data_IF_254567837735
#
_entry.id   IF_254567837735
#
_cell.length_a   1.000
_cell.length_b   1.000
_cell.length_c   1.000
_cell.angle_alpha   90.00
_cell.angle_beta   90.00
_cell.angle_gamma   90.00
#
_symmetry.space_group_name_H-M   'P 1'
#
loop_
_entity.id
_entity.type
_entity.pdbx_description
1 polymer ?
#
# COMPACT_ATOMS: atom_id res chain seq x y z
N UNK A 1 6.17 -19.53 -10.72
CA UNK A 1 5.21 -20.24 -12.07
C UNK A 1 4.98 -18.86 -12.75
N UNK A 2 5.73 -18.23 -13.74
CA UNK A 2 5.82 -17.35 -14.97
C UNK A 2 4.05 -17.83 -15.84
N UNK A 3 4.06 -16.57 -15.88
CA UNK A 3 2.66 -16.30 -16.77
C UNK A 3 2.67 -15.43 -18.15
N UNK A 4 3.12 -16.04 -18.82
CA UNK A 4 2.92 -14.91 -20.34
C UNK A 4 1.81 -14.06 -20.74
N UNK A 5 2.07 -12.94 -21.02
CA UNK A 5 0.67 -11.96 -21.17
C UNK A 5 1.06 -12.31 -22.60
N UNK A 6 -0.67 -11.95 -23.14
CA UNK A 6 -0.80 -12.33 -24.15
C UNK A 6 -0.80 -11.34 -25.18
N UNK A 7 -1.01 -10.20 -24.68
CA UNK A 7 -0.44 -8.81 -25.57
C UNK A 7 0.50 -7.60 -24.87
N UNK A 8 1.16 -7.26 -26.11
CA UNK A 8 2.10 -6.39 -25.81
C UNK A 8 2.32 -5.79 -24.73
N UNK A 9 3.15 -5.01 -23.84
CA UNK A 9 3.74 -3.91 -23.31
C UNK A 9 4.61 -3.72 -23.49
N UNK A 10 4.82 -2.15 -23.96
CA UNK A 10 5.79 -1.51 -24.68
C UNK A 10 6.04 0.06 -24.46
N UNK A 11 7.31 0.67 -23.75
CA UNK A 11 8.05 1.93 -23.24
C UNK A 11 7.33 2.83 -24.55
N UNK A 12 6.66 4.21 -23.76
CA UNK A 12 6.23 5.08 -24.99
C UNK A 12 7.25 6.21 -24.74
N UNK A 13 8.36 6.29 -23.78
CA UNK A 13 8.91 7.11 -23.38
C UNK A 13 8.35 8.68 -22.23
N UNK A 14 8.53 9.77 -22.36
CA UNK A 14 8.47 10.42 -21.53
C UNK A 14 6.94 11.25 -22.43
N UNK A 15 5.81 12.05 -21.68
CA UNK A 15 5.11 13.04 -21.90
C UNK A 15 4.76 13.67 -21.06
N UNK A 16 4.04 14.95 -21.39
CA UNK A 16 3.26 15.99 -20.78
C UNK A 16 2.18 15.37 -20.71
N UNK A 17 1.52 15.77 -19.59
CA UNK A 17 0.33 15.63 -18.67
C UNK A 17 -1.35 15.69 -19.80
N UNK A 18 -0.57 16.97 -20.45
CA UNK A 18 -1.48 16.97 -21.19
C UNK A 18 -1.75 16.29 -22.96
N UNK A 19 -0.70 15.45 -22.99
CA UNK A 19 -0.44 14.75 -24.15
C UNK A 19 -0.35 13.16 -23.97
N UNK A 20 -0.82 12.65 -22.60
CA UNK A 20 -1.52 11.74 -22.32
C UNK A 20 -2.66 11.14 -23.03
N UNK A 21 -3.02 9.78 -24.07
CA UNK A 21 -4.02 9.08 -24.03
C UNK A 21 -5.19 9.33 -23.59
N UNK A 22 -6.08 9.12 -24.60
CA UNK A 22 -7.66 8.60 -23.32
C UNK A 22 -7.51 7.34 -22.61
N UNK A 23 -7.97 6.81 -21.53
CA UNK A 23 -8.14 5.79 -20.96
C UNK A 23 -6.53 5.54 -20.47
N UNK A 24 -5.86 6.45 -19.86
CA UNK A 24 -4.40 6.52 -18.89
C UNK A 24 -5.04 6.08 -17.64
N UNK A 25 -4.15 5.46 -17.08
CA UNK A 25 -4.08 5.54 -15.49
C UNK A 25 -2.77 6.59 -15.37
N UNK A 26 -2.37 7.31 -14.50
CA UNK A 26 -1.32 8.20 -13.39
C UNK A 26 -1.12 7.96 -12.05
N UNK A 27 0.27 6.96 -11.81
CA UNK A 27 0.42 6.74 -10.59
C UNK A 27 1.68 7.66 -10.26
N UNK A 28 1.22 8.11 -9.27
CA UNK A 28 2.45 9.00 -7.89
C UNK A 28 2.25 8.16 -6.73
N UNK A 29 3.11 8.62 -5.58
CA UNK A 29 3.18 7.57 -4.17
C UNK A 29 3.26 8.93 -3.59
N UNK A 30 2.34 9.78 -3.41
CA UNK A 30 1.58 10.69 -2.27
C UNK A 30 0.32 10.80 -2.67
N UNK A 31 -0.43 11.56 -1.68
CA UNK A 31 -1.92 11.80 -1.28
C UNK A 31 -1.92 13.25 -2.34
N UNK A 32 -0.72 13.69 -1.97
CA UNK A 32 -0.59 15.14 -2.02
C UNK A 32 -0.35 14.90 -3.57
N UNK A 33 0.77 14.18 -4.28
CA UNK A 33 1.03 14.11 -5.87
C UNK A 33 -0.48 14.09 -6.41
N UNK A 34 -1.08 13.06 -5.80
CA UNK A 34 -2.58 12.16 -6.89
C UNK A 34 -3.81 13.31 -6.72
N UNK A 35 -3.40 14.37 -5.81
CA UNK A 35 -4.79 15.41 -6.08
C UNK A 35 -4.23 16.21 -6.75
N UNK A 36 -2.85 16.83 -6.64
CA UNK A 36 -2.87 17.53 -8.10
C UNK A 36 -2.26 17.44 -9.09
N UNK A 37 -1.99 15.85 -9.48
CA UNK A 37 -2.53 15.93 -10.61
C UNK A 37 -3.81 15.51 -11.16
N UNK A 38 -4.59 15.23 -9.91
CA UNK A 38 -6.27 15.46 -10.36
C UNK A 38 -6.78 16.10 -11.20
N UNK A 39 -6.07 17.48 -9.91
CA UNK A 39 -6.88 18.85 -10.08
C UNK A 39 -6.22 19.61 -11.39
N UNK A 40 -5.15 19.05 -11.73
CA UNK A 40 -4.57 19.44 -13.04
C UNK A 40 -5.59 18.96 -14.56
N UNK A 41 -5.69 17.70 -14.10
CA UNK A 41 -6.77 17.14 -15.28
C UNK A 41 -8.55 17.44 -15.19
N UNK A 42 -8.94 18.01 -13.92
CA UNK A 42 -9.93 18.80 -14.07
C UNK A 42 -9.94 20.22 -14.92
N UNK A 43 -9.08 20.94 -14.91
CA UNK A 43 -8.70 21.98 -15.73
C UNK A 43 -8.85 21.97 -17.31
N UNK A 44 -7.97 21.16 -17.95
CA UNK A 44 -8.13 20.53 -19.49
C UNK A 44 -9.25 19.21 -19.57
N UNK A 45 -9.36 18.37 -19.16
CA UNK A 45 -9.82 16.86 -19.43
C UNK A 45 -10.94 16.62 -18.74
N UNK A 46 -11.74 17.60 -18.14
CA UNK A 46 -12.97 17.49 -17.85
C UNK A 46 -12.87 16.66 -16.11
N UNK A 47 -11.62 15.95 -16.08
CA UNK A 47 -11.67 15.23 -14.58
C UNK A 47 -11.21 14.32 -14.92
N UNK A 48 -10.75 13.39 -13.52
CA UNK A 48 -9.93 12.36 -13.58
C UNK A 48 -10.57 11.17 -12.16
N UNK A 49 -10.75 10.03 -12.55
CA UNK A 49 -11.18 9.27 -11.07
C UNK A 49 -9.79 9.05 -10.52
N UNK A 50 -9.85 8.69 -8.83
CA UNK A 50 -9.16 9.17 -8.31
C UNK A 50 -9.18 7.63 -7.13
N UNK A 51 -7.97 6.42 -7.28
CA UNK A 51 -8.02 5.36 -6.60
C UNK A 51 -6.74 5.61 -5.72
N UNK A 52 -7.22 5.29 -4.28
CA UNK A 52 -6.01 5.43 -3.10
C UNK A 52 -6.22 3.63 -2.05
N UNK A 53 -5.10 3.83 -1.46
CA UNK A 53 -5.51 2.33 -0.28
C UNK A 53 -6.45 3.05 0.63
N UNK A 54 -5.97 4.16 0.65
CA UNK A 54 -6.55 5.42 2.18
C UNK A 54 -8.67 5.16 1.84
N UNK A 55 -9.13 4.71 0.41
CA UNK A 55 -10.65 5.09 0.27
C UNK A 55 -11.66 3.87 0.47
N UNK A 56 -12.28 4.20 1.13
CA UNK A 56 -13.21 3.13 1.19
C UNK A 56 -13.85 2.16 0.08
N UNK A 57 -13.69 0.76 0.55
CA UNK A 57 -13.93 -0.08 -0.64
C UNK A 57 -15.21 0.50 -1.69
N UNK A 58 -16.26 1.15 -0.98
CA UNK A 58 -17.24 2.01 -1.65
C UNK A 58 -16.76 2.70 -2.68
N UNK A 59 -16.27 3.81 -2.01
CA UNK A 59 -15.40 5.07 -2.89
C UNK A 59 -14.98 4.65 -3.72
N UNK A 60 -13.95 3.60 -3.68
CA UNK A 60 -12.82 3.00 -4.91
C UNK A 60 -13.41 2.48 -5.86
N UNK A 61 -14.84 1.71 -5.30
CA UNK A 61 -15.78 1.15 -6.56
C UNK A 61 -16.02 2.01 -7.42
N UNK A 62 -16.94 3.31 -6.67
CA UNK A 62 -17.49 4.19 -7.63
C UNK A 62 -16.36 5.00 -8.17
N UNK A 63 -15.08 5.40 -7.82
CA UNK A 63 -14.26 6.21 -8.96
C UNK A 63 -13.83 4.97 -9.52
N UNK A 64 -13.79 3.68 -9.38
CA UNK A 64 -13.47 2.76 -10.89
C UNK A 64 -14.63 2.55 -11.58
N UNK A 65 -15.86 2.51 -10.73
CA UNK A 65 -16.84 2.57 -12.28
C UNK A 65 -16.59 3.90 -12.76
N UNK A 66 -17.00 5.43 -12.93
CA UNK A 66 -16.49 6.39 -13.53
C UNK A 66 -15.69 6.19 -14.44
N UNK A 67 -14.41 5.51 -14.15
CA UNK A 67 -13.44 5.36 -15.06
C UNK A 67 -14.04 4.39 -16.33
N UNK A 68 -14.61 3.13 -15.63
CA UNK A 68 -14.99 1.81 -16.74
C UNK A 68 -15.83 2.90 -17.65
N UNK A 69 -17.30 3.26 -17.21
CA UNK A 69 -17.91 3.48 -17.93
C UNK A 69 -17.87 4.81 -18.52
N UNK A 70 -16.73 5.36 -18.60
CA UNK A 70 -16.12 6.22 -19.83
C UNK A 70 -16.84 7.61 -19.56
N UNK A 71 -17.32 8.06 -17.81
CA UNK A 71 -17.29 9.31 -17.49
C UNK A 71 -16.37 10.39 -17.69
N UNK A 72 -15.12 9.40 -17.11
CA UNK A 72 -13.61 10.47 -17.03
C UNK A 72 -12.62 9.40 -18.30
N UNK A 73 -11.88 10.31 -18.98
CA UNK A 73 -11.18 9.58 -19.36
C UNK A 73 -9.61 9.05 -18.87
N UNK A 74 -9.31 9.55 -17.54
CA UNK A 74 -8.17 9.33 -16.81
C UNK A 74 -8.15 9.17 -15.30
N UNK A 75 -7.50 8.11 -15.00
CA UNK A 75 -7.38 7.57 -13.52
C UNK A 75 -6.13 8.01 -12.51
N UNK A 76 -6.09 8.52 -11.30
CA UNK A 76 -5.13 9.24 -10.83
C UNK A 76 -4.92 7.88 -9.63
N UNK A 77 -4.13 7.01 -9.57
CA UNK A 77 -3.95 6.18 -8.52
C UNK A 77 -2.41 5.70 -7.97
N UNK A 78 -2.49 5.35 -6.42
CA UNK A 78 -0.94 5.12 -6.02
C UNK A 78 -0.47 3.60 -6.42
N UNK A 79 -0.12 3.47 -6.14
CA UNK A 79 0.75 1.64 -6.42
C UNK A 79 -0.86 1.06 -6.13
N UNK A 80 -2.01 1.10 -5.23
CA UNK A 80 -2.98 0.29 -5.06
C UNK A 80 -3.38 -0.47 -6.57
N UNK A 81 -3.54 0.36 -7.21
CA UNK A 81 -3.66 0.01 -8.55
C UNK A 81 -2.84 -1.18 -9.47
N UNK A 82 -1.81 -1.54 -9.06
CA UNK A 82 -1.14 -2.85 -9.00
C UNK A 82 -2.01 -3.81 -8.94
N UNK A 83 -2.80 -4.08 -7.26
CA UNK A 83 -3.37 -4.85 -6.90
C UNK A 83 -5.19 -4.83 -6.66
N UNK A 84 -6.21 -6.18 -7.16
CA UNK A 84 -7.48 -6.06 -6.69
C UNK A 84 -8.42 -5.02 -7.53
N UNK A 85 -7.34 -4.75 -8.55
CA UNK A 85 -8.36 -4.04 -9.32
C UNK A 85 -8.45 -4.63 -10.76
N UNK A 86 -9.63 -4.42 -11.61
CA UNK A 86 -10.20 -4.72 -12.82
C UNK A 86 -10.25 -3.85 -13.87
N UNK A 87 -9.24 -3.07 -13.89
CA UNK A 87 -9.28 -1.76 -15.05
C UNK A 87 -9.23 -2.23 -16.56
N UNK A 88 -9.63 -1.46 -17.44
CA UNK A 88 -9.48 -1.06 -18.94
C UNK A 88 -8.67 -0.24 -19.29
N UNK A 89 -7.59 0.01 -18.82
CA UNK A 89 -6.58 0.95 -19.20
C UNK A 89 -5.61 0.51 -20.34
N UNK A 90 -5.31 1.61 -21.26
CA UNK A 90 -4.07 1.38 -22.32
C UNK A 90 -3.06 2.04 -22.20
N UNK A 91 -2.83 3.21 -21.26
CA UNK A 91 -1.85 3.49 -21.01
C UNK A 91 -1.52 3.83 -19.61
N UNK A 92 0.08 3.59 -19.15
CA UNK A 92 0.24 3.91 -17.40
C UNK A 92 1.36 4.55 -17.38
N UNK A 93 0.99 6.59 -17.03
CA UNK A 93 2.21 6.70 -16.88
C UNK A 93 2.88 7.30 -15.80
N UNK A 94 4.10 6.60 -15.01
CA UNK A 94 4.26 7.46 -13.82
C UNK A 94 4.22 8.58 -13.72
N UNK A 95 3.74 8.79 -12.91
CA UNK A 95 4.17 10.60 -11.79
C UNK A 95 5.68 10.99 -11.65
N UNK A 96 5.87 9.87 -11.08
CA UNK A 96 7.13 9.50 -10.23
C UNK A 96 7.68 8.31 -10.29
N UNK A 97 9.29 8.31 -10.21
CA UNK A 97 9.73 6.48 -10.13
C UNK A 97 10.18 6.07 -8.82
N UNK A 98 9.78 6.98 -7.98
CA UNK A 98 10.48 7.16 -6.27
C UNK A 98 9.36 6.61 -5.49
N UNK A 99 9.10 6.29 -4.69
CA UNK A 99 8.34 6.10 -3.34
C UNK A 99 8.89 6.46 -1.99
N UNK A 100 7.96 6.57 -1.20
CA UNK A 100 8.19 6.46 0.44
C UNK A 100 7.69 5.34 0.58
N UNK A 101 8.72 4.36 1.47
CA UNK A 101 8.71 2.69 1.62
C UNK A 101 8.52 2.38 3.19
N UNK A 102 7.86 3.78 3.74
CA UNK A 102 8.00 3.63 5.37
C UNK A 102 8.97 3.73 6.56
N UNK A 103 10.16 3.90 5.94
CA UNK A 103 11.37 4.43 6.27
C UNK A 103 12.53 5.88 5.44
N UNK A 104 12.39 5.50 4.43
CA UNK A 104 12.72 6.49 3.24
C UNK A 104 12.16 6.35 2.08
N UNK A 105 12.90 7.03 1.48
CA UNK A 105 12.41 7.40 -0.14
C UNK A 105 13.18 7.14 -0.89
N UNK A 106 12.89 5.50 -2.05
CA UNK A 106 13.68 4.76 -2.55
C UNK A 106 13.07 4.54 -4.18
N UNK A 107 14.19 4.52 -5.25
CA UNK A 107 13.55 4.22 -6.40
C UNK A 107 12.72 2.99 -6.54
N UNK A 108 11.40 3.07 -7.16
CA UNK A 108 10.77 1.43 -7.61
C UNK A 108 11.90 0.25 -7.47
N UNK A 109 11.48 -0.47 -7.36
CA UNK A 109 12.19 -2.07 -7.92
C UNK A 109 11.83 -2.39 -9.37
N UNK A 110 12.34 -3.13 -10.49
CA UNK A 110 11.82 -3.69 -11.49
C UNK A 110 10.22 -4.51 -11.62
N UNK A 111 10.71 -5.06 -10.78
CA UNK A 111 8.63 -5.84 -10.64
C UNK A 111 7.65 -5.33 -9.48
N UNK A 112 7.76 -4.03 -8.90
CA UNK A 112 6.93 -2.69 -8.98
C UNK A 112 7.05 -1.75 -10.23
N UNK A 113 7.47 -1.71 -10.72
CA UNK A 113 7.49 -1.21 -11.61
C UNK A 113 6.39 -2.19 -12.86
N UNK A 114 7.21 -2.97 -13.27
CA UNK A 114 6.24 -4.05 -14.10
C UNK A 114 4.56 -4.54 -13.74
N UNK A 115 4.43 -4.10 -12.26
CA UNK A 115 3.40 -4.87 -11.97
C UNK A 115 2.09 -3.05 -11.87
N UNK A 116 3.26 -2.29 -12.03
CA UNK A 116 2.31 -0.91 -12.40
C UNK A 116 1.95 -0.86 -13.43
N UNK A 117 3.16 -0.58 -14.82
CA UNK A 117 2.81 -1.29 -16.06
C UNK A 117 2.11 -1.75 -16.57
N UNK A 118 1.94 -3.24 -16.06
CA UNK A 118 1.37 -4.25 -16.48
C UNK A 118 -0.41 -4.27 -16.61
N UNK A 119 -0.84 -2.82 -15.83
CA UNK A 119 -2.20 -2.77 -15.34
C UNK A 119 -2.12 -2.44 -17.51
N UNK A 120 -1.41 -1.61 -18.11
CA UNK A 120 -1.77 -1.31 -19.61
C UNK A 120 -1.93 -2.35 -20.31
N UNK A 121 -2.85 -2.39 -20.98
CA UNK A 121 -3.24 -3.32 -21.80
C UNK A 121 -3.88 -4.70 -21.16
N UNK A 122 -4.87 -5.39 -21.80
CA UNK A 122 -5.10 -6.58 -21.24
C UNK A 122 -6.17 -7.97 -22.38
N UNK A 123 -5.76 -8.88 -21.75
CA UNK A 123 -5.82 -9.93 -23.05
C UNK A 123 -5.37 -9.76 -24.06
N UNK A 124 -6.11 -9.57 -25.12
CA UNK A 124 -5.58 -9.19 -26.70
C UNK A 124 -5.30 -7.74 -27.25
N UNK A 125 -5.40 -7.07 -25.97
CA UNK A 125 -5.20 -5.44 -26.10
C UNK A 125 -3.82 -4.82 -25.87
N UNK A 126 -3.26 -4.64 -26.56
CA UNK A 126 -1.91 -4.11 -26.56
C UNK A 126 -1.65 -2.85 -25.29
N UNK A 127 -0.82 -2.89 -24.64
CA UNK A 127 -0.57 -1.65 -23.33
C UNK A 127 0.67 -0.76 -23.77
N UNK A 128 0.56 0.20 -23.08
CA UNK A 128 1.87 1.00 -23.28
C UNK A 128 1.80 1.72 -21.65
N UNK A 129 2.90 2.32 -21.18
CA UNK A 129 3.87 2.38 -20.22
C UNK A 129 4.56 3.69 -20.45
N UNK A 130 5.00 4.76 -19.47
CA UNK A 130 5.51 5.56 -19.65
C UNK A 130 5.93 6.37 -18.41
N UNK A 131 6.76 7.73 -18.67
CA UNK A 131 6.42 8.48 -17.24
C UNK A 131 5.88 9.99 -18.02
N UNK A 132 5.86 10.76 -16.45
CA UNK A 132 5.36 12.51 -17.36
C UNK A 132 6.67 13.07 -16.99
N UNK A 133 6.79 13.54 -17.69
CA UNK A 133 7.77 14.75 -17.94
C UNK A 133 7.77 15.89 -16.91
N UNK A 134 9.21 15.89 -16.48
CA UNK A 134 9.48 17.20 -15.41
C UNK A 134 9.98 16.07 -14.55
N UNK A 135 9.23 15.60 -13.30
CA UNK A 135 9.69 15.53 -11.54
C UNK A 135 9.62 13.60 -11.65
N UNK A 136 9.21 12.81 -13.09
CA UNK A 136 8.96 11.39 -13.12
C UNK A 136 9.90 10.99 -12.81
N UNK A 137 11.28 11.27 -13.22
CA UNK A 137 12.17 10.48 -13.79
C UNK A 137 12.55 10.20 -15.10
N UNK A 138 13.34 9.12 -15.28
CA UNK A 138 13.62 8.47 -16.39
C UNK A 138 13.76 7.01 -16.10
N UNK A 139 13.28 5.67 -16.97
CA UNK A 139 13.35 4.50 -16.99
C UNK A 139 14.74 4.03 -17.72
N UNK A 140 15.99 3.32 -16.72
CA UNK A 140 16.87 2.76 -17.59
C UNK A 140 16.65 2.06 -18.93
N UNK A 141 17.12 1.65 -19.66
CA UNK A 141 17.31 0.34 -20.35
C UNK A 141 17.03 -0.72 -20.08
N UNK A 142 17.88 -1.04 -19.24
CA UNK A 142 17.61 -2.32 -18.42
C UNK A 142 16.05 -2.48 -18.05
N UNK A 143 15.69 -1.56 -17.10
CA UNK A 143 14.60 -1.49 -16.45
C UNK A 143 13.18 -1.85 -17.63
N UNK A 144 13.52 -0.96 -18.52
CA UNK A 144 12.54 -1.17 -20.16
C UNK A 144 12.53 -2.20 -20.50
N UNK A 145 13.51 -3.27 -20.64
CA UNK A 145 13.94 -4.16 -20.84
C UNK A 145 13.34 -5.54 -20.43
N UNK A 146 13.87 -5.38 -19.16
CA UNK A 146 12.90 -5.93 -17.59
C UNK A 146 11.64 -6.20 -17.98
N UNK A 147 10.64 -4.89 -17.82
CA UNK A 147 9.38 -5.16 -17.99
C UNK A 147 8.77 -5.40 -19.18
N UNK A 148 9.53 -5.37 -20.55
CA UNK A 148 8.73 -5.32 -21.68
C UNK A 148 8.94 -6.99 -21.63
N UNK A 149 9.66 -7.49 -21.29
CA UNK A 149 10.43 -8.95 -21.79
C UNK A 149 9.80 -9.91 -20.49
N UNK A 150 9.23 -9.29 -19.51
CA UNK A 150 8.84 -9.93 -17.74
C UNK A 150 10.30 -10.56 -17.40
N UNK A 151 10.65 -10.18 -17.42
CA UNK A 151 12.62 -10.52 -16.82
C UNK A 151 12.84 -10.02 -15.60
N UNK A 152 12.49 -10.87 -14.50
CA UNK A 152 12.74 -10.76 -12.83
C UNK A 152 13.98 -11.63 -12.65
N UNK A 153 14.35 -10.86 -11.71
CA UNK A 153 15.40 -12.10 -10.65
C UNK A 153 14.79 -12.86 -10.05
N UNK A 154 15.17 -14.11 -10.35
CA UNK A 154 14.40 -15.12 -9.41
C UNK A 154 14.70 -14.87 -8.30
N UNK A 155 13.26 -15.56 -7.13
CA UNK A 155 13.23 -15.10 -6.01
C UNK A 155 14.61 -16.67 -5.07
N UNK A 156 15.17 -16.02 -4.63
CA UNK A 156 16.74 -16.96 -3.73
C UNK A 156 16.03 -17.73 -2.71
N UNK A 157 14.84 -16.79 -1.84
CA UNK A 157 14.27 -17.11 -0.61
C UNK A 157 12.84 -16.41 -0.72
N UNK A 158 12.21 -17.34 0.11
CA UNK A 158 10.54 -17.20 0.28
C UNK A 158 10.78 -16.62 1.81
N UNK A 159 9.78 -15.48 2.76
CA UNK A 159 9.70 -15.41 3.72
C UNK A 159 9.12 -16.04 4.17
N UNK A 160 8.47 -16.56 5.43
CA UNK A 160 7.81 -17.16 6.18
C UNK A 160 7.32 -16.41 7.33
N UNK A 161 6.59 -16.76 8.02
CA UNK A 161 6.02 -16.57 9.30
C UNK A 161 5.04 -17.61 9.89
N UNK A 162 4.67 -17.75 11.01
CA UNK A 162 3.70 -18.94 11.70
C UNK A 162 2.50 -18.66 11.72
N UNK A 163 1.65 -19.07 10.26
CA UNK A 163 0.04 -18.70 10.40
C UNK A 163 -0.66 -18.76 11.23
N UNK A 164 -0.53 -19.53 12.34
CA UNK A 164 -1.30 -20.01 13.40
C UNK A 164 -0.73 -20.30 14.69
N UNK A 165 -0.16 -19.08 15.18
CA UNK A 165 0.19 -19.14 16.63
C UNK A 165 -0.31 -19.31 17.37
N UNK A 166 -0.22 -19.73 18.54
CA UNK A 166 -0.51 -20.56 19.58
C UNK A 166 -0.98 -19.27 20.62
N UNK A 167 -2.13 -19.45 21.27
CA UNK A 167 -2.45 -18.32 22.28
C UNK A 167 -2.80 -18.34 23.85
N UNK A 168 -1.35 -19.14 24.18
CA UNK A 168 -1.57 -20.26 25.60
C UNK A 168 -0.91 -19.03 26.33
N UNK A 169 -0.18 -17.77 26.26
CA UNK A 169 0.61 -16.65 26.80
C UNK A 169 1.15 -15.72 26.00
N UNK A 170 1.39 -14.73 26.20
CA UNK A 170 2.52 -13.73 25.59
C UNK A 170 3.56 -14.47 25.23
N UNK A 171 4.37 -14.53 25.53
CA UNK A 171 5.65 -15.06 25.44
C UNK A 171 5.61 -16.51 24.33
N UNK A 172 4.43 -17.13 24.35
CA UNK A 172 4.53 -18.43 23.50
C UNK A 172 3.97 -17.57 21.80
N UNK A 173 3.27 -16.90 22.09
CA UNK A 173 2.74 -16.12 20.89
C UNK A 173 3.69 -15.58 20.43
N UNK A 174 4.72 -14.67 21.33
CA UNK A 174 5.57 -14.08 20.49
C UNK A 174 6.64 -15.12 19.89
N UNK A 175 7.04 -15.86 20.33
CA UNK A 175 7.86 -16.81 20.22
C UNK A 175 7.21 -17.77 19.18
N UNK A 176 6.19 -18.14 19.13
CA UNK A 176 5.56 -18.63 17.76
C UNK A 176 5.66 -17.77 16.31
N UNK A 177 5.43 -16.28 16.53
CA UNK A 177 5.74 -15.43 15.38
C UNK A 177 7.05 -14.98 15.08
N UNK A 178 7.88 -15.43 16.01
CA UNK A 178 9.62 -15.34 15.64
C UNK A 178 10.29 -16.45 15.53
N UNK A 179 9.36 -17.41 15.26
CA UNK A 179 9.86 -18.76 15.09
C UNK A 179 10.65 -18.73 13.82
N UNK A 180 11.66 -19.25 13.30
CA UNK A 180 11.94 -19.88 12.52
C UNK A 180 11.97 -20.93 11.95
N UNK A 181 11.43 -21.07 10.06
CA UNK A 181 11.00 -21.71 9.58
C UNK A 181 12.20 -23.11 9.52
N UNK A 182 11.04 -24.80 9.48
CA UNK A 182 11.85 -25.41 9.33
C UNK A 182 12.39 -25.74 8.12
N UNK A 183 12.18 -25.05 7.51
CA UNK A 183 12.38 -25.92 5.82
C UNK A 183 13.63 -24.76 5.31
N UNK A 184 14.73 -24.87 5.10
CA UNK A 184 15.89 -24.62 4.66
C UNK A 184 15.70 -23.50 3.13
N UNK A 185 14.55 -23.82 2.31
CA UNK A 185 14.43 -22.76 1.21
C UNK A 185 13.63 -21.33 1.82
N UNK A 186 13.15 -21.68 3.05
CA UNK A 186 12.35 -20.25 3.76
C UNK A 186 13.36 -19.53 4.65
N UNK A 187 12.79 -18.43 4.78
CA UNK A 187 13.53 -17.56 5.95
C UNK A 187 12.74 -16.56 6.81
N UNK A 188 13.18 -16.69 7.47
CA UNK A 188 12.15 -15.93 9.15
C UNK A 188 11.78 -14.29 8.03
N UNK A 189 10.55 -13.99 8.54
CA UNK A 189 10.20 -12.62 7.55
C UNK A 189 10.70 -11.82 8.55
N UNK A 190 10.86 -10.42 8.00
CA UNK A 190 11.26 -9.32 8.90
C UNK A 190 10.71 -9.06 9.81
N UNK A 191 11.17 -8.56 10.68
CA UNK A 191 9.37 -8.26 11.99
C UNK A 191 8.99 -6.95 11.06
N UNK A 192 7.63 -7.49 11.40
CA UNK A 192 6.64 -6.79 10.80
C UNK A 192 6.04 -5.85 11.88
N UNK A 193 5.15 -4.46 11.29
CA UNK A 193 4.37 -3.90 12.20
C UNK A 193 3.57 -4.27 13.47
N UNK A 194 3.24 -4.61 13.32
CA UNK A 194 2.47 -6.33 13.62
C UNK A 194 2.11 -6.43 15.14
N UNK A 195 3.90 -7.82 14.77
CA UNK A 195 4.71 -8.03 16.31
C UNK A 195 5.34 -6.91 16.42
N UNK A 196 6.02 -6.08 16.26
CA UNK A 196 6.59 -4.72 16.74
C UNK A 196 5.51 -3.68 17.09
N UNK A 197 4.19 -3.90 17.46
CA UNK A 197 2.84 -3.16 18.01
C UNK A 197 3.09 -4.19 19.06
N UNK A 198 2.62 -5.80 19.04
CA UNK A 198 2.25 -6.46 20.12
C UNK A 198 3.39 -6.29 21.00
N UNK A 199 4.44 -6.83 20.96
CA UNK A 199 5.83 -6.59 21.86
C UNK A 199 5.19 -5.44 23.04
N UNK A 200 5.18 -4.01 21.88
CA UNK A 200 4.81 -2.91 22.86
C UNK A 200 3.64 -2.92 23.42
N UNK A 201 2.85 -3.13 23.10
CA UNK A 201 1.50 -3.55 23.94
C UNK A 201 1.77 -4.41 25.25
N UNK A 202 2.67 -5.54 25.27
CA UNK A 202 2.99 -6.48 25.73
C UNK A 202 3.48 -5.63 27.36
N UNK A 203 4.44 -4.75 26.97
CA UNK A 203 5.04 -4.34 27.85
C UNK A 203 4.25 -3.29 29.10
N UNK A 204 2.76 -3.28 28.53
CA UNK A 204 1.92 -2.37 28.86
C UNK A 204 1.36 -2.79 29.99
N UNK A 205 1.21 -2.91 31.34
CA UNK A 205 0.42 -3.69 32.36
C UNK A 205 -1.36 -3.90 32.21
N UNK A 206 -1.55 -2.79 32.00
CA UNK A 206 -2.91 -2.33 31.74
C UNK A 206 -3.35 -2.93 30.60
N UNK A 207 -2.79 -3.43 29.40
CA UNK A 207 -3.24 -3.82 28.22
C UNK A 207 -3.03 -5.68 28.30
N UNK A 208 -2.29 -5.82 29.41
CA UNK A 208 -2.52 -7.59 29.56
C UNK A 208 -3.10 -7.59 30.92
N UNK A 209 -3.35 -7.24 31.45
CA UNK A 209 -4.25 -7.27 32.58
C UNK A 209 -6.01 -7.64 31.87
N UNK A 210 -6.03 -6.96 30.79
CA UNK A 210 -7.23 -6.76 30.03
C UNK A 210 -7.07 -8.20 29.08
N UNK A 211 -6.03 -8.56 28.57
CA UNK A 211 -5.93 -9.60 27.75
C UNK A 211 -5.96 -10.99 27.76
N UNK A 212 -6.54 -11.23 29.45
CA UNK A 212 -5.85 -12.06 29.82
C UNK A 212 -6.70 -13.48 29.00
N UNK A 213 -6.17 -14.88 29.07
CA UNK A 213 -6.04 -16.09 28.43
C UNK A 213 -6.62 -15.95 27.40
N UNK A 214 -6.79 -17.06 26.44
CA UNK A 214 -6.45 -17.12 25.12
C UNK A 214 -7.61 -15.86 24.15
N UNK A 215 -8.85 -16.05 24.70
CA UNK A 215 -9.47 -15.34 23.66
C UNK A 215 -9.27 -13.56 24.31
N UNK A 216 -8.52 -13.47 25.35
CA UNK A 216 -8.10 -11.86 25.46
C UNK A 216 -6.80 -11.80 24.46
N UNK A 217 -6.02 -13.14 24.41
CA UNK A 217 -4.84 -12.92 23.72
C UNK A 217 -4.95 -12.97 22.05
N UNK A 218 -6.11 -13.52 21.73
CA UNK A 218 -6.48 -13.76 20.30
C UNK A 218 -6.97 -12.13 19.97
N UNK A 219 -7.61 -11.37 21.32
CA UNK A 219 -8.38 -9.84 20.44
C UNK A 219 -7.18 -8.54 20.30
N UNK A 220 -6.13 -9.47 21.86
CA UNK A 220 -4.64 -8.18 21.83
C UNK A 220 -4.29 -8.20 20.20
N UNK A 221 -4.05 -9.97 20.00
CA UNK A 221 -3.53 -10.12 18.80
C UNK A 221 -4.20 -9.23 17.22
N UNK A 222 -5.47 -9.74 17.07
CA UNK A 222 -6.39 -8.64 16.00
C UNK A 222 -6.05 -7.20 16.49
N UNK A 223 -6.07 -6.52 17.29
CA UNK A 223 -5.69 -5.39 17.89
C UNK A 223 -4.34 -4.48 17.23
N UNK A 224 -3.50 -5.68 17.92
CA UNK A 224 -1.74 -4.89 17.25
C UNK A 224 -1.95 -4.85 15.64
N UNK A 225 -2.35 -5.91 14.98
CA UNK A 225 -2.69 -5.99 13.31
C UNK A 225 -3.25 -5.51 13.13
N UNK A 226 -3.93 -4.06 13.66
CA UNK A 226 -4.64 -2.74 13.01
C UNK A 226 -3.46 -2.10 12.08
N UNK A 227 -3.97 -1.52 10.91
CA UNK A 227 -3.01 -0.94 10.21
C UNK A 227 -2.61 0.20 10.88
N UNK A 228 -1.40 0.69 10.41
CA UNK A 228 -1.07 2.25 10.61
C UNK A 228 -1.00 2.90 9.31
N UNK A 229 -2.65 3.19 9.07
CA UNK A 229 -2.64 4.34 8.08
C UNK A 229 -2.54 5.11 7.90
N UNK A 230 -1.98 6.15 9.31
CA UNK A 230 -1.18 7.02 9.37
C UNK A 230 0.60 7.12 9.15
N UNK A 231 0.86 6.27 9.19
CA UNK A 231 2.26 6.08 9.08
C UNK A 231 3.24 6.38 10.14
N UNK A 232 2.63 6.53 11.59
CA UNK A 232 2.97 7.29 12.37
C UNK A 232 4.18 6.19 13.32
N UNK A 233 4.64 4.86 12.56
CA UNK A 233 5.46 4.00 12.93
C UNK A 233 5.01 3.35 14.47
N UNK A 234 5.93 2.18 14.76
CA UNK A 234 5.34 1.46 15.23
C UNK A 234 4.98 1.52 17.16
N UNK A 235 5.87 2.41 17.12
CA UNK A 235 5.71 2.93 18.85
C UNK A 235 4.55 4.12 19.02
N UNK A 236 4.20 5.14 18.13
CA UNK A 236 2.95 5.96 17.94
C UNK A 236 1.46 5.21 17.81
N UNK A 237 2.21 3.93 16.70
CA UNK A 237 0.70 3.34 16.87
C UNK A 237 0.37 2.43 17.93
N UNK A 238 1.07 1.49 18.82
CA UNK A 238 1.04 0.70 19.44
C UNK A 238 0.60 1.93 20.78
N UNK A 239 0.36 3.23 21.17
CA UNK A 239 0.17 4.29 22.20
C UNK A 239 -1.36 4.08 21.93
N UNK A 240 -1.67 4.42 20.39
CA UNK A 240 -2.90 4.75 20.19
C UNK A 240 -3.77 3.45 20.16
N UNK A 241 -3.29 2.18 19.63
CA UNK A 241 -4.40 1.19 19.85
C UNK A 241 -4.05 0.57 21.57
N UNK A 242 -3.16 0.99 22.53
CA UNK A 242 -3.44 0.76 23.82
C UNK A 242 -4.68 1.62 24.14
N UNK A 243 -4.68 3.14 24.14
CA UNK A 243 -5.47 3.95 24.21
C UNK A 243 -7.02 3.39 24.10
N UNK A 244 -7.25 3.10 22.88
CA UNK A 244 -8.56 2.24 22.02
C UNK A 244 -8.60 0.97 22.74
N UNK A 245 -7.57 0.37 23.22
CA UNK A 245 -8.12 -1.48 23.65
C UNK A 245 -8.68 -1.20 25.05
N UNK A 246 -8.32 0.04 26.24
CA UNK A 246 -9.55 0.30 27.41
C UNK A 246 -10.79 0.33 27.16
N UNK A 247 -11.26 0.60 25.45
CA UNK A 247 -12.81 0.74 25.14
C UNK A 247 -13.28 -0.41 24.39
N UNK A 248 -12.26 -0.80 23.31
CA UNK A 248 -12.58 -2.33 22.98
C UNK A 248 -12.62 -3.44 24.22
N UNK A 249 -12.09 -3.50 24.91
CA UNK A 249 -11.99 -4.19 25.99
C UNK A 249 -13.54 -4.17 27.16
N UNK A 250 -14.21 -3.00 27.00
CA UNK A 250 -15.52 -2.94 27.34
C UNK A 250 -16.74 -3.08 26.28
N UNK A 251 -16.03 -3.64 24.97
CA UNK A 251 -17.42 -3.68 23.79
C UNK A 251 -17.81 -2.13 23.43
N UNK A 252 -17.52 -1.03 23.80
CA UNK A 252 -18.00 0.00 23.35
C UNK A 252 -17.00 0.95 22.98
N UNK A 253 -17.53 1.36 21.96
CA UNK A 253 -16.00 2.76 21.44
C UNK A 253 -16.89 4.10 21.07
N UNK A 254 -16.60 5.03 22.06
CA UNK A 254 -17.54 6.20 22.23
C UNK A 254 -17.45 7.29 20.70
N UNK A 255 -18.06 7.82 19.87
CA UNK A 255 -17.81 8.27 18.61
C UNK A 255 -16.26 9.38 19.37
N UNK A 256 -16.98 10.56 20.11
CA UNK A 256 -16.28 11.08 20.60
C UNK A 256 -14.61 10.90 21.06
N UNK A 257 -14.68 9.73 21.47
CA UNK A 257 -13.17 9.34 21.58
C UNK A 257 -12.49 8.87 20.43
N UNK A 258 -13.30 8.36 19.27
CA UNK A 258 -12.68 8.15 18.08
C UNK A 258 -12.08 9.25 17.55
N UNK A 259 -13.02 10.08 17.65
CA UNK A 259 -12.85 11.90 16.88
C UNK A 259 -11.80 12.54 17.66
N UNK A 260 -11.16 12.47 18.85
CA UNK A 260 -10.58 12.84 19.63
C UNK A 260 -8.77 12.10 19.06
N UNK A 261 -8.88 10.94 18.97
CA UNK A 261 -8.01 9.66 18.61
C UNK A 261 -7.35 10.16 17.15
N UNK A 262 -8.72 10.35 16.46
CA UNK A 262 -7.89 10.72 14.83
C UNK A 262 -7.27 12.10 14.94
N UNK A 263 -7.82 13.27 15.87
CA UNK A 263 -7.13 14.44 15.78
C UNK A 263 -5.65 14.54 16.26
N UNK A 264 -5.55 13.42 17.46
CA UNK A 264 -3.96 13.23 17.99
C UNK A 264 -3.03 13.11 16.57
N UNK A 265 -4.12 11.71 16.30
CA UNK A 265 -2.85 11.14 14.82
C UNK A 265 -2.37 12.34 13.89
N UNK A 266 -3.57 13.43 13.61
CA UNK A 266 -3.16 14.17 12.45
C UNK A 266 -2.31 15.39 13.05
N UNK A 267 -2.14 15.63 13.82
CA UNK A 267 -1.26 16.42 14.93
C UNK A 267 -0.02 15.68 14.61
N UNK A 268 -0.12 14.55 14.98
CA UNK A 268 1.41 13.87 15.08
C UNK A 268 2.25 13.97 13.72
N UNK A 269 1.34 13.87 11.95
CA UNK A 269 1.71 13.75 11.26
C UNK A 269 2.58 14.77 10.85
N UNK A 270 1.52 16.26 11.14
CA UNK A 270 2.59 17.13 11.33
C UNK A 270 3.99 17.68 11.48
N UNK A 271 4.12 17.07 13.02
CA UNK A 271 5.11 16.86 13.72
C UNK A 271 6.60 15.73 12.60
N UNK A 272 6.20 14.81 11.98
CA UNK A 272 6.93 13.68 11.13
C UNK A 272 7.70 14.03 9.87
N UNK A 273 6.37 15.51 9.14
CA UNK A 273 6.84 15.89 7.96
C UNK A 273 7.75 17.09 8.08
N UNK A 274 7.68 17.84 9.58
CA UNK A 274 8.80 18.75 9.56
C UNK A 274 10.13 17.89 9.96
N UNK A 275 10.47 16.77 10.24
CA UNK A 275 11.36 15.99 10.74
C UNK A 275 12.21 15.17 9.46
N UNK A 276 11.25 15.27 8.28
CA UNK A 276 11.73 14.95 7.24
C UNK A 276 11.87 15.88 5.64
#
# INVERSE_FOLDING_TARGET
VTRPRFSTLSYAGAKKLSRLPRRSAIVAFSVEEVYAVAEMLRRFAGGAAVVMGALSPSTRNAQVRMFQEGEVDYLVATDAIGMGLNLDVRHVAFASLHKFDGHRRRRLTVPEMAQIAGRAGRHQTDGSFGVLTGKGGEFTPEEIEAIEEHRFKSLEKLYWRESDPRFTNIDTLIGDLEAKPADPVLSAAPEAVDLAVLKRLADIPEVMDAARGTKGLRRLWAAASLPDFRQVGPEHHARFVARLWRHLATGRLPRAQVAQEIARLDDMRGDVEALA
#
